data_IF_630351736387
#
_entry.id   IF_630351736387
#
_cell.length_a   1.000
_cell.length_b   1.000
_cell.length_c   1.000
_cell.angle_alpha   90.00
_cell.angle_beta   90.00
_cell.angle_gamma   90.00
#
_symmetry.space_group_name_H-M   'P 1'
#
loop_
_entity.id
_entity.type
_entity.pdbx_description
1 polymer ?
#
# COMPACT_ATOMS: atom_id res chain seq x y z
N UNK A 1 14.75 11.98 -13.94
CA UNK A 1 14.44 12.08 -15.76
C UNK A 1 12.75 11.67 -16.19
N UNK A 2 12.08 12.27 -16.27
CA UNK A 2 10.41 11.71 -16.54
C UNK A 2 10.30 11.33 -18.26
N UNK A 3 10.68 9.98 -17.92
CA UNK A 3 10.30 8.92 -19.81
C UNK A 3 9.27 9.49 -20.31
N UNK A 4 8.64 9.54 -21.69
CA UNK A 4 7.84 10.21 -22.38
C UNK A 4 7.04 9.01 -22.36
N UNK A 5 6.04 8.96 -23.12
CA UNK A 5 4.84 7.86 -23.20
C UNK A 5 5.71 6.81 -24.24
N UNK A 6 6.45 7.61 -24.89
CA UNK A 6 6.57 6.47 -26.69
C UNK A 6 7.98 5.50 -25.76
N UNK A 7 8.94 6.07 -24.86
CA UNK A 7 9.88 5.51 -24.43
C UNK A 7 9.26 4.61 -23.00
N UNK A 8 8.47 4.83 -22.56
CA UNK A 8 7.75 3.89 -21.85
C UNK A 8 7.55 2.71 -22.67
N UNK A 9 6.73 2.85 -23.91
CA UNK A 9 6.51 1.84 -24.80
C UNK A 9 7.36 0.90 -25.07
N UNK A 10 8.43 1.69 -25.61
CA UNK A 10 9.55 1.31 -26.10
C UNK A 10 10.25 0.50 -25.10
N UNK A 11 10.44 0.70 -23.89
CA UNK A 11 11.16 -0.40 -22.91
C UNK A 11 10.11 -1.13 -22.26
N UNK A 12 9.01 -1.15 -22.28
CA UNK A 12 8.23 -2.22 -22.00
C UNK A 12 8.17 -3.46 -23.49
N UNK A 13 7.90 -3.15 -24.24
CA UNK A 13 8.34 -4.24 -25.04
C UNK A 13 9.58 -4.35 -25.63
N UNK A 14 10.59 -3.96 -25.40
CA UNK A 14 12.47 -4.57 -25.05
C UNK A 14 12.02 -5.43 -23.95
N UNK A 15 11.75 -5.27 -22.44
CA UNK A 15 11.49 -6.43 -21.26
C UNK A 15 10.80 -7.36 -21.98
N UNK A 16 9.67 -7.51 -23.10
CA UNK A 16 8.57 -8.00 -23.86
C UNK A 16 9.91 -9.17 -24.33
N UNK A 17 10.48 -8.80 -25.37
CA UNK A 17 11.34 -9.53 -26.20
C UNK A 17 12.90 -10.12 -25.22
N UNK A 18 13.16 -9.36 -24.24
CA UNK A 18 14.41 -10.32 -23.85
C UNK A 18 13.25 -11.32 -22.34
N UNK A 19 12.25 -11.29 -22.43
CA UNK A 19 11.76 -12.18 -21.59
C UNK A 19 11.70 -13.36 -22.38
N UNK A 20 10.81 -13.42 -23.59
CA UNK A 20 10.60 -14.16 -24.60
C UNK A 20 11.91 -15.00 -24.95
N UNK A 21 12.84 -14.06 -25.27
CA UNK A 21 13.61 -14.60 -26.20
C UNK A 21 15.09 -15.32 -25.39
N UNK A 22 15.26 -15.33 -24.25
CA UNK A 22 16.02 -14.88 -23.31
C UNK A 22 15.88 -15.87 -22.60
N UNK A 23 15.03 -15.60 -21.40
CA UNK A 23 14.02 -15.70 -20.03
C UNK A 23 13.25 -17.15 -20.34
N UNK A 24 12.56 -17.24 -21.60
CA UNK A 24 11.58 -18.65 -21.54
C UNK A 24 12.47 -19.61 -22.21
N UNK A 25 13.64 -19.64 -22.85
CA UNK A 25 14.30 -20.42 -23.34
C UNK A 25 15.45 -20.78 -22.15
N UNK A 26 15.20 -20.33 -21.02
CA UNK A 26 16.56 -20.15 -19.67
C UNK A 26 16.28 -21.67 -19.35
N UNK A 27 17.58 -22.62 -19.00
CA UNK A 27 17.37 -23.66 -18.66
C UNK A 27 16.58 -23.84 -16.69
N UNK A 28 16.56 -22.87 -16.29
CA UNK A 28 16.28 -22.55 -15.02
C UNK A 28 14.96 -22.64 -14.98
N UNK A 29 13.92 -21.86 -15.84
CA UNK A 29 12.65 -21.95 -16.20
C UNK A 29 11.99 -22.91 -17.12
N UNK A 30 12.52 -24.18 -17.33
CA UNK A 30 12.21 -24.87 -18.23
C UNK A 30 12.03 -26.24 -17.42
N UNK A 31 12.27 -26.24 -15.68
CA UNK A 31 12.10 -27.08 -14.96
C UNK A 31 10.58 -27.45 -14.40
N UNK A 32 9.77 -26.21 -14.42
CA UNK A 32 8.43 -26.70 -13.45
C UNK A 32 7.56 -25.17 -14.16
N UNK A 33 6.45 -26.08 -14.44
CA UNK A 33 5.43 -24.91 -14.67
C UNK A 33 5.22 -23.79 -13.61
N UNK A 34 5.88 -23.67 -12.44
CA UNK A 34 5.51 -22.97 -11.85
C UNK A 34 6.50 -21.49 -11.35
N UNK A 35 6.10 -20.20 -12.04
CA UNK A 35 6.45 -19.63 -11.90
C UNK A 35 7.91 -18.52 -12.30
N UNK A 36 7.92 -17.85 -13.47
CA UNK A 36 8.58 -17.11 -13.89
C UNK A 36 9.20 -16.03 -12.95
N UNK A 37 10.35 -16.15 -12.12
CA UNK A 37 10.29 -14.85 -11.14
C UNK A 37 11.62 -14.21 -11.33
N UNK A 38 11.79 -13.35 -11.62
CA UNK A 38 12.86 -12.46 -12.28
C UNK A 38 13.59 -12.52 -10.46
N UNK A 39 12.73 -12.08 -10.00
CA UNK A 39 13.98 -11.95 -8.32
C UNK A 39 14.66 -13.09 -8.12
N UNK A 40 14.53 -14.75 -8.27
CA UNK A 40 15.32 -15.33 -8.40
C UNK A 40 16.22 -15.60 -9.19
N UNK A 41 16.60 -14.93 -10.17
CA UNK A 41 17.77 -15.07 -11.23
C UNK A 41 18.87 -13.33 -10.13
N UNK A 42 19.59 -13.56 -9.20
CA UNK A 42 19.93 -13.13 -8.55
C UNK A 42 21.57 -12.17 -9.47
N UNK A 43 22.16 -13.54 -9.66
CA UNK A 43 23.45 -13.31 -10.36
C UNK A 43 23.30 -13.40 -12.07
N UNK A 44 22.00 -13.34 -12.79
CA UNK A 44 22.02 -13.64 -13.98
C UNK A 44 22.22 -12.20 -14.45
N UNK A 45 22.63 -11.87 -15.65
CA UNK A 45 23.46 -10.95 -16.64
C UNK A 45 21.73 -9.97 -17.06
N UNK A 46 20.73 -11.35 -17.94
CA UNK A 46 19.83 -10.61 -18.10
C UNK A 46 18.77 -10.03 -17.13
N UNK A 47 18.77 -10.76 -15.58
CA UNK A 47 17.95 -10.04 -14.82
C UNK A 47 18.12 -9.12 -14.05
N UNK A 48 19.70 -8.96 -14.18
CA UNK A 48 20.06 -7.48 -14.09
C UNK A 48 19.55 -6.14 -15.09
N UNK A 49 19.82 -6.86 -15.85
CA UNK A 49 19.11 -5.76 -16.97
C UNK A 49 17.68 -5.41 -17.07
N UNK A 50 17.07 -6.36 -16.74
CA UNK A 50 15.68 -6.80 -16.58
C UNK A 50 15.43 -5.68 -14.83
N UNK A 51 16.24 -6.10 -14.36
CA UNK A 51 15.75 -5.23 -13.23
C UNK A 51 16.43 -3.71 -13.40
N UNK A 52 17.13 -3.27 -14.14
CA UNK A 52 17.66 -1.83 -14.65
C UNK A 52 16.48 -0.96 -15.65
N UNK A 53 16.11 -2.29 -16.35
CA UNK A 53 14.37 -1.45 -17.27
C UNK A 53 13.57 -0.99 -16.15
N UNK A 54 13.29 -2.09 -15.25
CA UNK A 54 11.92 -2.05 -14.50
C UNK A 54 12.14 -0.73 -13.75
N UNK A 55 13.32 -0.40 -12.96
CA UNK A 55 13.76 1.09 -12.50
C UNK A 55 13.38 2.26 -13.51
N UNK A 56 13.38 2.16 -14.30
CA UNK A 56 12.97 3.19 -15.01
C UNK A 56 11.44 3.43 -15.34
N UNK A 57 11.00 2.30 -15.23
CA UNK A 57 9.51 2.67 -15.01
C UNK A 57 8.76 3.00 -13.75
N UNK A 58 9.47 2.47 -12.57
CA UNK A 58 9.13 2.60 -11.15
C UNK A 58 9.58 3.78 -10.91
N UNK A 59 10.05 4.91 -11.51
CA UNK A 59 9.97 6.23 -11.64
C UNK A 59 8.92 7.32 -11.12
N UNK A 60 7.89 6.39 -11.54
CA UNK A 60 6.90 7.25 -11.41
C UNK A 60 5.75 7.01 -10.06
N UNK A 61 5.49 8.18 -8.84
CA UNK A 61 4.62 7.54 -8.01
C UNK A 61 3.31 7.11 -8.81
N UNK A 62 3.26 5.52 -8.04
CA UNK A 62 2.17 4.80 -7.83
C UNK A 62 0.99 5.53 -7.69
N UNK A 63 0.28 5.52 -8.83
CA UNK A 63 -1.38 6.32 -8.50
C UNK A 63 -2.99 6.16 -7.79
N UNK A 64 -1.56 4.63 -6.95
CA UNK A 64 -2.99 3.95 -6.21
C UNK A 64 -3.57 4.61 -5.45
N UNK A 65 -2.87 5.92 -4.99
CA UNK A 65 -3.99 6.58 -4.07
C UNK A 65 -4.70 7.72 -5.14
N UNK A 66 -6.17 6.86 -4.97
CA UNK A 66 -7.46 7.60 -5.35
C UNK A 66 -7.32 9.13 -4.89
N UNK A 67 -8.08 9.83 -5.24
CA UNK A 67 -8.23 11.46 -4.77
C UNK A 67 -8.61 10.91 -3.21
N UNK A 68 -8.10 11.86 -2.14
CA UNK A 68 -7.97 11.70 -1.02
C UNK A 68 -9.68 11.63 -0.70
N UNK A 69 -10.45 11.18 -0.24
CA UNK A 69 -11.48 11.44 -0.04
C UNK A 69 -11.38 12.64 1.36
N UNK A 70 -11.80 13.47 1.19
CA UNK A 70 -11.73 14.69 1.96
C UNK A 70 -12.24 14.27 3.43
N UNK A 71 -11.36 14.62 4.46
CA UNK A 71 -11.86 14.19 5.95
C UNK A 71 -13.77 14.50 5.86
N UNK A 72 -14.46 13.50 6.38
CA UNK A 72 -16.01 14.16 6.12
C UNK A 72 -16.13 15.08 7.34
N UNK A 73 -16.81 16.08 7.04
CA UNK A 73 -17.13 17.34 7.92
C UNK A 73 -17.41 16.56 9.03
N UNK A 74 -16.72 16.81 10.30
CA UNK A 74 -17.11 16.24 11.60
C UNK A 74 -16.74 14.84 12.17
N UNK A 75 -15.68 14.55 11.46
CA UNK A 75 -14.76 13.54 11.91
C UNK A 75 -13.63 14.06 13.05
N UNK A 76 -13.66 14.27 13.86
CA UNK A 76 -12.54 14.84 14.65
C UNK A 76 -12.22 13.99 15.95
N UNK A 77 -11.02 14.12 16.19
CA UNK A 77 -10.49 13.47 17.25
C UNK A 77 -11.65 13.05 18.97
N UNK A 78 -12.23 13.99 19.08
CA UNK A 78 -13.14 14.39 20.00
C UNK A 78 -14.15 13.16 19.99
N UNK A 79 -14.80 13.18 19.05
CA UNK A 79 -15.96 12.58 18.54
C UNK A 79 -15.38 11.69 18.69
N UNK A 80 -14.16 10.97 17.67
CA UNK A 80 -13.89 9.39 17.71
C UNK A 80 -13.55 8.87 19.11
N UNK A 81 -12.93 9.56 20.27
CA UNK A 81 -12.96 9.25 21.31
C UNK A 81 -13.94 8.80 22.23
N UNK A 82 -15.14 9.43 22.42
CA UNK A 82 -16.55 9.72 22.65
C UNK A 82 -16.90 8.48 22.24
N UNK A 83 -17.13 8.13 20.90
CA UNK A 83 -17.57 7.10 20.41
C UNK A 83 -17.00 5.80 21.03
N UNK A 84 -15.53 5.55 20.71
CA UNK A 84 -15.20 4.98 21.17
C UNK A 84 -15.21 4.20 22.82
N UNK A 85 -15.43 5.40 24.24
CA UNK A 85 -15.89 5.58 25.17
C UNK A 85 -17.17 4.79 25.48
N UNK A 86 -18.13 4.77 24.08
CA UNK A 86 -19.21 4.46 24.45
C UNK A 86 -19.48 2.74 23.81
N UNK A 87 -18.34 2.52 23.27
CA UNK A 87 -17.45 0.98 23.22
C UNK A 87 -17.84 0.51 21.63
N UNK A 88 -18.16 1.75 20.94
CA UNK A 88 -18.22 1.59 19.16
C UNK A 88 -16.99 1.36 18.58
N UNK A 89 -16.56 0.29 17.85
CA UNK A 89 -15.21 0.05 17.46
C UNK A 89 -14.89 1.01 16.08
N UNK A 90 -14.01 1.06 16.01
CA UNK A 90 -13.46 2.00 14.59
C UNK A 90 -14.20 1.98 13.23
N UNK A 91 -14.23 0.21 13.43
CA UNK A 91 -14.22 -0.48 12.54
C UNK A 91 -16.20 0.66 11.89
N UNK A 92 -16.64 0.14 13.00
CA UNK A 92 -18.07 0.69 12.96
C UNK A 92 -18.09 1.98 13.20
N UNK A 93 -17.47 2.71 13.60
CA UNK A 93 -17.10 4.70 13.48
C UNK A 93 -17.21 4.79 11.78
N UNK A 94 -16.41 3.64 11.08
CA UNK A 94 -15.87 4.13 9.95
C UNK A 94 -17.33 3.80 8.68
N UNK A 95 -18.14 2.42 9.13
CA UNK A 95 -19.33 2.63 8.43
C UNK A 95 -20.58 4.08 8.63
N UNK A 96 -20.50 3.75 10.02
CA UNK A 96 -21.67 5.34 10.22
C UNK A 96 -21.23 6.87 9.40
N UNK A 97 -19.83 6.96 9.05
CA UNK A 97 -19.19 7.98 8.22
C UNK A 97 -19.10 7.86 6.50
N UNK A 98 -19.92 6.79 6.27
CA UNK A 98 -19.86 6.12 4.92
C UNK A 98 -17.90 6.32 4.74
N UNK A 99 -17.42 5.81 5.48
CA UNK A 99 -15.67 6.06 5.47
C UNK A 99 -15.58 4.32 5.10
N UNK A 100 -14.37 4.05 4.67
CA UNK A 100 -13.74 2.77 4.82
C UNK A 100 -13.35 1.77 6.20
N UNK A 101 -14.09 0.84 6.59
CA UNK A 101 -13.76 0.41 7.81
C UNK A 101 -11.92 0.51 8.51
N UNK A 102 -11.28 0.77 7.75
CA UNK A 102 -9.93 1.02 8.03
C UNK A 102 -9.67 2.51 8.35
N UNK A 103 -10.41 3.44 7.96
CA UNK A 103 -10.41 4.60 7.82
C UNK A 103 -9.89 5.66 9.45
N UNK A 104 -10.63 4.65 10.31
CA UNK A 104 -10.32 5.78 11.83
C UNK A 104 -9.13 4.87 11.99
N UNK A 105 -8.92 3.67 12.14
CA UNK A 105 -7.64 3.12 12.88
C UNK A 105 -6.36 4.27 12.35
N UNK A 106 -6.61 4.21 10.33
CA UNK A 106 -5.02 5.44 10.00
C UNK A 106 -5.36 6.69 10.60
N UNK A 107 -6.61 7.38 10.73
CA UNK A 107 -6.77 8.91 11.28
C UNK A 107 -6.16 8.41 12.72
N UNK A 108 -6.38 7.78 13.61
CA UNK A 108 -5.64 7.70 15.08
C UNK A 108 -4.22 7.57 14.81
N UNK A 109 -3.82 7.12 14.13
CA UNK A 109 -2.44 6.36 13.89
C UNK A 109 -2.11 8.35 13.10
N UNK A 110 -2.41 9.07 12.50
CA UNK A 110 -2.41 10.76 12.22
C UNK A 110 -2.16 11.43 13.22
N UNK A 111 -2.88 11.25 14.12
CA UNK A 111 -3.71 12.36 15.30
C UNK A 111 -2.57 11.58 15.95
N UNK A 112 -1.94 10.97 16.40
CA UNK A 112 -1.31 10.40 17.36
C UNK A 112 0.54 11.15 16.89
N UNK A 113 0.72 10.78 15.61
CA UNK A 113 1.79 11.37 14.93
C UNK A 113 1.97 13.21 15.70
N UNK A 114 0.72 13.36 15.50
CA UNK A 114 0.58 14.89 14.99
C UNK A 114 0.70 15.53 16.82
N UNK A 115 0.53 14.37 17.65
CA UNK A 115 0.32 14.67 18.90
C UNK A 115 -1.09 15.13 19.24
N UNK A 116 -2.39 15.24 18.57
CA UNK A 116 -3.86 15.84 18.46
C UNK A 116 -4.35 14.59 19.58
N UNK A 117 -3.96 13.17 19.14
CA UNK A 117 -4.74 12.03 19.64
C UNK A 117 -3.83 11.91 21.06
N UNK A 118 -4.71 12.15 22.04
CA UNK A 118 -4.54 11.97 23.31
C UNK A 118 -5.58 10.39 23.70
N UNK A 119 -5.17 9.23 24.59
CA UNK A 119 -5.64 7.81 25.00
C UNK A 119 -5.39 6.84 23.91
N UNK A 120 -5.37 5.36 24.63
CA UNK A 120 -5.59 4.42 23.69
C UNK A 120 -6.03 4.19 22.28
N UNK A 121 -5.28 3.77 21.49
CA UNK A 121 -5.83 3.72 20.12
C UNK A 121 -6.29 2.41 19.70
N UNK A 122 -6.19 1.26 20.68
CA UNK A 122 -6.40 -0.09 20.52
C UNK A 122 -7.65 -0.18 21.66
N UNK A 123 -9.20 -0.78 21.08
CA UNK A 123 -10.60 -0.82 21.41
C UNK A 123 -9.56 -2.04 22.83
N UNK A 124 -9.20 -2.88 23.06
CA UNK A 124 -8.65 -3.57 24.09
C UNK A 124 -8.50 -2.63 25.53
N UNK A 125 -7.39 -1.64 25.35
CA UNK A 125 -6.88 -1.17 25.88
C UNK A 125 -7.95 0.20 26.57
N UNK A 126 -9.10 0.58 25.78
CA UNK A 126 -10.10 1.62 25.84
C UNK A 126 -11.29 0.99 26.71
N UNK A 127 -11.29 -0.29 26.18
CA UNK A 127 -12.65 -1.58 27.58
C UNK A 127 -11.69 -1.55 28.31
N UNK A 128 -10.31 -2.14 29.09
CA UNK A 128 -10.02 -1.91 30.29
C UNK A 128 -10.10 -0.48 31.01
N UNK A 129 -9.65 0.35 30.42
CA UNK A 129 -9.98 1.63 31.00
C UNK A 129 -11.08 2.15 31.52
N UNK A 130 -12.25 2.05 30.50
CA UNK A 130 -14.06 2.02 30.97
C UNK A 130 -14.16 1.52 32.16
N UNK A 131 -13.64 0.05 32.62
CA UNK A 131 -13.97 -0.93 33.59
C UNK A 131 -13.16 -0.34 35.34
N UNK A 132 -12.85 0.78 35.44
CA UNK A 132 -12.55 1.29 36.67
C UNK A 132 -12.91 2.48 36.62
N UNK A 133 -13.69 2.96 36.42
CA UNK A 133 -14.31 4.65 35.98
C UNK A 133 -15.64 4.31 36.68
#
# INVERSE_FOLDING_TARGET
MKLTKEERKEITYQIGDIIEQKCRRCYYNCSSNESFSVNECKACPTGDELRRLGRYLDTQPKKNGGPRRETPSGLTPEVVRNLNMQGIPDKDIGIMYDLSPSYVGKKKKHWKQAGIWKGPTDMREIKRGGANA
#
